data_IF_300455570214
#
_entry.id   IF_300455570214
#
_cell.length_a   1.000
_cell.length_b   1.000
_cell.length_c   1.000
_cell.angle_alpha   90.00
_cell.angle_beta   90.00
_cell.angle_gamma   90.00
#
_symmetry.space_group_name_H-M   'P 1'
#
loop_
_entity.id
_entity.type
_entity.pdbx_description
1 polymer ?
#
# COMPACT_ATOMS: atom_id res chain seq x y z
N UNK A 1 -13.09 14.33 -26.22
CA UNK A 1 -13.14 12.98 -25.90
C UNK A 1 -12.73 13.03 -24.40
N UNK A 2 -11.31 12.85 -23.88
CA UNK A 2 -11.00 12.61 -22.88
C UNK A 2 -11.42 13.61 -21.26
N UNK A 3 -11.73 15.14 -21.63
CA UNK A 3 -12.45 15.45 -21.03
C UNK A 3 -13.89 14.74 -20.80
N UNK A 4 -14.79 14.22 -21.37
CA UNK A 4 -16.15 13.98 -21.53
C UNK A 4 -16.12 12.51 -20.55
N UNK A 5 -14.74 11.83 -21.06
CA UNK A 5 -14.64 10.71 -20.01
C UNK A 5 -14.12 10.74 -18.74
N UNK A 6 -13.40 11.56 -18.02
CA UNK A 6 -13.50 11.95 -17.15
C UNK A 6 -14.47 12.38 -16.02
N UNK A 7 -15.60 13.24 -16.82
CA UNK A 7 -16.75 13.07 -16.25
C UNK A 7 -17.57 12.25 -15.97
N UNK A 8 -17.22 11.23 -17.12
CA UNK A 8 -18.09 9.80 -16.99
C UNK A 8 -17.87 9.07 -15.85
N UNK A 9 -15.84 9.05 -15.41
CA UNK A 9 -15.20 8.60 -14.49
C UNK A 9 -15.61 9.19 -13.24
N UNK A 10 -15.92 10.35 -13.10
CA UNK A 10 -16.09 10.93 -11.71
C UNK A 10 -17.37 10.48 -11.01
N UNK A 11 -18.42 10.65 -11.96
CA UNK A 11 -19.68 9.90 -11.63
C UNK A 11 -19.99 8.21 -11.48
N UNK A 12 -18.76 7.65 -12.41
CA UNK A 12 -19.02 5.84 -11.75
C UNK A 12 -18.22 5.76 -10.70
N UNK A 13 -17.29 6.47 -10.17
CA UNK A 13 -16.62 6.92 -8.97
C UNK A 13 -17.69 7.12 -7.76
N UNK A 14 -18.33 7.68 -8.03
CA UNK A 14 -19.45 8.23 -7.05
C UNK A 14 -20.93 7.37 -6.93
N UNK A 15 -21.15 6.35 -7.55
CA UNK A 15 -22.02 5.45 -8.10
C UNK A 15 -21.56 3.82 -7.50
N UNK A 16 -20.41 4.13 -7.33
CA UNK A 16 -19.30 2.90 -6.75
C UNK A 16 -19.71 2.02 -8.60
N UNK A 17 -19.69 2.32 -9.66
CA UNK A 17 -19.70 1.15 -10.76
C UNK A 17 -18.63 1.13 -11.23
N UNK A 18 -17.24 0.69 -10.65
CA UNK A 18 -15.92 0.88 -11.12
C UNK A 18 -16.22 -0.07 -12.33
N UNK A 19 -16.45 -1.61 -12.66
CA UNK A 19 -16.61 -1.98 -13.65
C UNK A 19 -17.12 -1.29 -15.37
N UNK A 20 -17.79 -0.33 -15.04
CA UNK A 20 -17.99 0.92 -16.00
C UNK A 20 -17.08 1.42 -16.79
N UNK A 21 -15.72 1.89 -15.80
CA UNK A 21 -14.37 2.18 -16.54
C UNK A 21 -14.04 1.89 -17.23
N UNK A 22 -13.60 0.47 -17.24
CA UNK A 22 -13.11 -0.69 -18.16
C UNK A 22 -13.66 -0.51 -20.28
N UNK A 23 -14.87 -0.26 -20.37
CA UNK A 23 -14.57 0.09 -21.75
C UNK A 23 -13.95 1.69 -22.22
N UNK A 24 -14.56 2.67 -21.34
CA UNK A 24 -13.93 4.02 -21.27
C UNK A 24 -12.46 3.98 -21.34
N UNK A 25 -11.03 2.87 -20.70
CA UNK A 25 -9.73 3.06 -20.01
C UNK A 25 -9.22 2.81 -21.88
N UNK A 26 -10.44 1.40 -22.46
CA UNK A 26 -10.24 0.99 -23.86
C UNK A 26 -9.93 1.83 -24.93
N UNK A 27 -11.70 2.40 -24.68
CA UNK A 27 -11.30 3.60 -25.82
C UNK A 27 -10.22 4.47 -25.82
N UNK A 28 -9.94 4.81 -24.68
CA UNK A 28 -8.92 5.82 -24.03
C UNK A 28 -7.55 5.30 -25.04
N UNK A 29 -7.17 4.15 -24.30
CA UNK A 29 -5.96 3.06 -25.09
C UNK A 29 -5.78 3.24 -26.75
N UNK A 30 -7.17 2.97 -26.93
CA UNK A 30 -7.26 2.93 -28.71
C UNK A 30 -7.14 4.38 -29.24
N UNK A 31 -7.03 5.10 -28.83
CA UNK A 31 -7.38 6.56 -29.31
C UNK A 31 -5.35 7.05 -30.24
N UNK A 32 -4.70 6.14 -29.92
CA UNK A 32 -3.25 6.30 -30.20
C UNK A 32 -3.06 7.58 -29.90
N UNK A 33 -2.62 8.44 -31.38
CA UNK A 33 -1.77 9.74 -31.73
C UNK A 33 -2.34 10.81 -30.91
N UNK A 34 -3.47 10.53 -30.92
CA UNK A 34 -5.21 11.61 -30.70
C UNK A 34 -4.36 11.70 -29.09
N UNK A 35 -4.09 10.79 -28.21
CA UNK A 35 -4.07 10.59 -26.17
C UNK A 35 -2.92 11.80 -26.43
N UNK A 36 -2.52 12.71 -27.11
CA UNK A 36 -0.86 13.48 -27.51
C UNK A 36 -1.35 14.74 -27.95
N UNK A 37 -2.43 14.89 -27.91
CA UNK A 37 -3.13 16.25 -28.53
C UNK A 37 -3.93 16.78 -27.24
N UNK A 38 -4.62 15.96 -26.54
CA UNK A 38 -5.28 16.19 -25.26
C UNK A 38 -4.20 17.34 -24.50
N UNK A 39 -5.34 17.86 -23.87
CA UNK A 39 -5.02 19.30 -22.79
C UNK A 39 -4.78 18.39 -21.77
N UNK A 40 -3.12 18.81 -20.89
CA UNK A 40 -2.56 18.52 -20.08
C UNK A 40 -3.31 18.24 -18.89
N UNK A 41 -4.42 19.18 -18.19
CA UNK A 41 -5.51 18.79 -17.34
C UNK A 41 -6.46 17.84 -17.37
N UNK A 42 -6.72 17.34 -19.08
CA UNK A 42 -7.64 16.62 -19.14
C UNK A 42 -6.55 15.00 -18.59
N UNK A 43 -5.55 15.11 -19.33
CA UNK A 43 -4.35 13.77 -19.04
C UNK A 43 -3.96 13.58 -17.27
N UNK A 44 -3.84 14.72 -16.62
CA UNK A 44 -3.90 14.39 -14.92
C UNK A 44 -5.73 13.82 -14.53
N UNK A 45 -6.45 14.63 -14.69
CA UNK A 45 -7.46 13.73 -14.11
C UNK A 45 -8.09 12.31 -14.70
N UNK A 46 -7.32 12.12 -15.96
CA UNK A 46 -7.70 10.21 -16.26
C UNK A 46 -6.54 9.70 -15.22
N UNK A 47 -5.28 10.10 -15.46
CA UNK A 47 -3.97 9.13 -14.72
C UNK A 47 -4.41 9.15 -13.37
N UNK A 48 -5.31 10.64 -12.79
CA UNK A 48 -5.94 10.16 -11.25
C UNK A 48 -6.89 9.21 -11.00
N UNK A 49 -7.77 9.03 -12.31
CA UNK A 49 -8.79 7.79 -11.69
C UNK A 49 -8.59 6.72 -12.18
N UNK A 50 -7.28 6.84 -12.91
CA UNK A 50 -7.20 5.40 -13.72
C UNK A 50 -6.03 4.72 -12.87
N UNK A 51 -5.32 5.31 -11.74
CA UNK A 51 -4.59 5.03 -10.80
C UNK A 51 -5.18 4.81 -9.27
N UNK A 52 -6.42 5.03 -9.29
CA UNK A 52 -7.21 5.10 -8.38
C UNK A 52 -7.92 2.87 -8.15
N UNK A 53 -8.38 3.32 -9.82
CA UNK A 53 -9.11 1.92 -10.40
C UNK A 53 -8.00 0.79 -10.01
N UNK A 54 -6.86 1.63 -11.20
CA UNK A 54 -5.32 -0.04 -10.46
C UNK A 54 -5.08 -0.14 -9.17
N UNK A 55 -5.50 0.88 -8.35
CA UNK A 55 -5.11 0.39 -6.48
C UNK A 55 -6.55 -0.48 -5.92
N UNK A 56 -7.39 -0.06 -6.52
CA UNK A 56 -8.86 -0.83 -6.59
C UNK A 56 -8.61 -2.37 -6.70
N UNK A 57 -8.07 -2.45 -8.19
CA UNK A 57 -7.77 -3.65 -8.91
C UNK A 57 -6.70 -4.32 -8.05
N UNK A 58 -5.86 -3.82 -7.28
CA UNK A 58 -4.31 -4.29 -6.41
C UNK A 58 -3.34 -4.02 -7.12
N UNK A 59 -3.55 -3.62 -8.89
CA UNK A 59 -2.34 -3.12 -9.99
C UNK A 59 -1.73 -2.47 -9.01
N UNK A 60 -0.64 -2.54 -8.16
CA UNK A 60 -0.05 -1.43 -7.89
C UNK A 60 1.27 -0.83 -8.87
N UNK A 61 2.11 -1.17 -9.73
CA UNK A 61 2.58 -0.81 -10.87
C UNK A 61 2.01 0.12 -11.65
N UNK A 62 0.50 -0.17 -11.94
CA UNK A 62 -0.12 0.74 -12.86
C UNK A 62 -0.72 1.87 -12.09
N UNK A 63 -0.72 1.36 -10.89
CA UNK A 63 -1.84 2.55 -10.13
C UNK A 63 -0.15 3.71 -9.72
N UNK A 64 0.91 3.15 -9.11
CA UNK A 64 2.49 3.67 -9.02
C UNK A 64 2.62 5.07 -10.45
N UNK A 65 2.65 4.52 -11.58
CA UNK A 65 2.66 5.07 -12.65
C UNK A 65 1.69 6.01 -13.02
N UNK A 66 0.34 5.95 -13.07
CA UNK A 66 -0.40 6.81 -13.19
C UNK A 66 -0.73 7.67 -12.51
N UNK A 67 -1.01 7.47 -11.14
CA UNK A 67 -0.80 8.80 -9.86
C UNK A 67 0.54 9.45 -9.86
N UNK A 68 1.52 8.52 -10.00
CA UNK A 68 2.57 9.54 -10.19
C UNK A 68 2.69 10.54 -11.32
N UNK A 69 2.37 10.11 -12.22
CA UNK A 69 2.18 10.53 -13.44
C UNK A 69 0.83 12.20 -13.37
N UNK A 70 0.29 11.76 -12.52
CA UNK A 70 -0.99 12.82 -12.54
C UNK A 70 -0.43 14.00 -10.82
N UNK A 71 0.78 13.50 -10.39
CA UNK A 71 0.91 14.06 -9.36
C UNK A 71 2.24 15.10 -9.74
N UNK A 72 2.93 14.67 -10.75
CA UNK A 72 4.05 15.67 -12.08
C UNK A 72 3.24 16.38 -12.76
N UNK A 73 2.81 16.09 -13.07
CA UNK A 73 1.77 16.91 -14.51
C UNK A 73 1.05 17.95 -13.65
N UNK A 74 0.63 17.74 -12.66
CA UNK A 74 -0.66 18.48 -11.50
C UNK A 74 0.20 20.15 -11.17
N UNK A 75 -0.40 20.98 -11.76
CA UNK A 75 -0.02 22.56 -11.34
C UNK A 75 0.79 22.73 -10.07
N UNK A 76 1.60 23.34 -9.28
CA UNK A 76 2.10 23.23 -8.01
C UNK A 76 0.68 24.79 -7.24
N UNK A 77 0.71 25.20 -7.66
CA UNK A 77 -0.90 25.85 -7.44
C UNK A 77 -1.83 25.68 -7.19
N UNK A 78 -1.67 24.10 -7.53
CA UNK A 78 -3.24 23.41 -7.25
C UNK A 78 -3.33 22.15 -6.54
N UNK A 79 -3.06 22.77 -5.02
CA UNK A 79 -2.42 21.80 -4.23
C UNK A 79 -3.24 21.61 -3.54
N UNK A 80 -4.84 21.50 -3.72
CA UNK A 80 -6.13 20.54 -3.42
C UNK A 80 -6.01 19.25 -4.40
N UNK A 81 -5.86 19.54 -5.35
CA UNK A 81 -5.71 18.28 -6.73
C UNK A 81 -4.41 17.62 -6.40
N UNK A 82 -3.32 18.03 -6.00
CA UNK A 82 -2.02 17.55 -5.55
C UNK A 82 -2.33 16.69 -4.54
N UNK A 83 -3.45 17.21 -3.29
CA UNK A 83 -3.28 16.36 -2.31
C UNK A 83 -4.90 15.79 -2.29
N UNK A 84 -5.33 15.56 -3.08
CA UNK A 84 -6.49 14.42 -3.51
C UNK A 84 -5.47 13.41 -4.59
N UNK A 85 -4.72 13.72 -5.24
CA UNK A 85 -3.91 12.38 -5.97
C UNK A 85 -3.02 11.20 -4.91
N UNK A 86 -2.22 12.45 -3.88
CA UNK A 86 -1.76 12.00 -2.62
C UNK A 86 -2.40 10.97 -2.00
N UNK A 87 -3.57 11.53 -1.64
CA UNK A 87 -4.44 10.57 -0.95
C UNK A 87 -4.54 9.32 -1.34
N UNK A 88 -4.32 8.90 -2.53
CA UNK A 88 -3.72 7.48 -3.44
C UNK A 88 -2.54 7.14 -3.57
N UNK A 89 -1.60 8.02 -3.61
CA UNK A 89 -0.63 7.70 -4.25
C UNK A 89 0.32 7.18 -2.75
N UNK A 90 0.43 8.00 -1.86
CA UNK A 90 1.05 7.73 -0.45
C UNK A 90 0.67 5.72 -0.48
N UNK A 91 -0.80 5.67 0.24
CA UNK A 91 -0.62 3.87 0.16
C UNK A 91 -0.06 3.18 -0.46
N UNK A 92 -0.49 3.52 -1.89
CA UNK A 92 0.13 2.80 -2.93
C UNK A 92 1.86 2.46 -2.86
N UNK A 93 2.36 4.08 -2.33
CA UNK A 93 3.99 3.97 -2.42
C UNK A 93 4.19 3.01 -0.93
N UNK A 94 3.66 3.16 0.21
CA UNK A 94 3.51 1.98 1.19
C UNK A 94 3.92 0.69 0.94
N UNK A 95 3.25 0.07 0.03
CA UNK A 95 2.68 -1.21 -0.59
C UNK A 95 4.21 -1.39 -1.09
N UNK A 96 4.90 -0.57 -1.63
CA UNK A 96 5.91 -1.42 -2.79
C UNK A 96 7.08 -0.69 -2.01
N UNK A 97 6.86 0.07 -0.60
CA UNK A 97 7.76 -0.04 0.22
C UNK A 97 8.67 1.30 0.37
N UNK A 98 7.69 2.29 0.21
CA UNK A 98 8.16 3.94 0.17
C UNK A 98 7.56 4.71 0.77
N UNK A 99 8.13 5.06 2.10
CA UNK A 99 7.03 5.42 2.70
C UNK A 99 7.43 6.91 3.08
N UNK A 100 6.33 8.15 2.84
CA UNK A 100 6.16 9.66 3.22
C UNK A 100 7.38 9.76 3.84
N UNK A 101 7.49 11.43 3.43
CA UNK A 101 8.49 12.02 4.48
C UNK A 101 6.82 12.87 5.24
N UNK A 102 7.69 13.00 6.75
CA UNK A 102 6.69 14.07 7.94
C UNK A 102 6.88 15.47 6.82
N UNK A 103 7.94 15.69 6.40
CA UNK A 103 7.54 17.10 5.62
C UNK A 103 6.54 17.50 4.49
N UNK A 104 6.66 16.40 3.49
CA UNK A 104 5.41 15.96 2.64
C UNK A 104 4.26 15.61 2.67
N UNK A 105 3.94 14.83 4.23
CA UNK A 105 2.56 15.33 4.75
C UNK A 105 1.99 16.50 5.39
N UNK A 106 3.34 16.94 6.16
CA UNK A 106 2.80 18.45 6.36
C UNK A 106 1.96 19.23 5.39
N UNK A 107 3.04 19.35 4.48
CA UNK A 107 2.80 20.39 3.64
C UNK A 107 1.55 20.32 2.58
N UNK A 108 0.91 19.01 2.32
CA UNK A 108 -0.21 18.47 1.82
C UNK A 108 -1.42 18.53 2.61
N UNK A 109 -1.22 18.89 4.13
CA UNK A 109 -2.12 18.54 5.02
C UNK A 109 -2.48 16.81 5.54
N UNK A 110 -2.17 16.18 5.68
CA UNK A 110 -2.35 14.72 5.17
C UNK A 110 -1.12 13.88 6.38
N UNK A 111 -1.31 14.67 7.99
CA UNK A 111 -1.05 14.50 9.00
C UNK A 111 -1.65 13.11 9.85
N UNK A 112 -3.08 12.68 9.08
CA UNK A 112 -3.71 11.28 9.20
C UNK A 112 -3.19 9.78 8.96
N UNK A 113 -1.89 10.31 8.04
CA UNK A 113 -0.93 9.17 7.61
C UNK A 113 -0.01 8.82 8.40
N UNK A 114 0.39 9.92 9.52
CA UNK A 114 1.82 9.93 10.11
C UNK A 114 1.83 9.16 11.32
N UNK A 115 0.82 8.83 11.65
CA UNK A 115 1.27 7.59 12.63
C UNK A 115 0.85 6.47 12.01
N UNK A 116 0.63 6.25 11.18
CA UNK A 116 -0.11 4.65 10.19
C UNK A 116 1.80 4.88 9.66
N UNK A 117 2.47 5.81 8.60
CA UNK A 117 3.56 5.38 8.64
C UNK A 117 4.61 5.54 9.72
N UNK A 118 4.75 6.12 10.83
CA UNK A 118 5.62 5.56 12.16
C UNK A 118 5.52 3.91 12.37
N UNK A 119 3.92 3.68 12.29
CA UNK A 119 3.66 2.23 12.54
C UNK A 119 3.99 1.18 11.91
N UNK A 120 4.29 1.47 10.75
CA UNK A 120 4.85 0.39 9.61
C UNK A 120 6.05 0.16 10.07
N UNK A 121 6.96 1.04 9.63
CA UNK A 121 8.56 1.60 9.87
C UNK A 121 9.30 0.72 10.86
N UNK A 122 8.05 0.56 12.11
CA UNK A 122 8.65 0.06 13.50
C UNK A 122 7.94 -1.23 13.21
N UNK A 123 7.10 -1.67 12.69
CA UNK A 123 6.10 -2.79 12.94
C UNK A 123 5.63 -3.04 14.06
N UNK A 124 5.22 -1.95 14.22
CA UNK A 124 3.99 -2.04 15.66
C UNK A 124 2.41 -2.05 15.01
N UNK A 125 2.19 -2.94 15.45
CA UNK A 125 0.92 -3.60 15.20
C UNK A 125 -0.52 -2.76 16.00
N UNK A 126 0.15 -2.78 17.05
CA UNK A 126 -0.98 -2.08 17.95
C UNK A 126 -0.71 -0.79 17.37
N UNK A 127 -0.04 0.26 17.86
CA UNK A 127 0.47 1.28 16.70
C UNK A 127 -0.72 1.53 15.30
N UNK A 128 -0.23 0.78 14.69
CA UNK A 128 -1.39 0.80 13.61
C UNK A 128 -2.39 0.46 13.43
N UNK A 129 -3.47 -0.35 14.22
CA UNK A 129 -4.57 -0.36 14.60
C UNK A 129 -4.90 0.85 15.25
N UNK A 130 -4.28 1.37 16.32
CA UNK A 130 -4.92 2.20 16.64
C UNK A 130 -4.67 4.02 15.76
N UNK A 131 -4.10 3.95 15.54
CA UNK A 131 -3.56 4.73 13.80
C UNK A 131 -4.65 4.91 12.81
N UNK A 132 -5.21 3.70 12.43
CA UNK A 132 -5.98 3.50 11.67
C UNK A 132 -7.97 3.74 12.14
N UNK A 133 -7.58 3.41 13.28
CA UNK A 133 -9.00 3.60 14.51
C UNK A 133 -9.12 5.52 14.57
N UNK A 134 -7.99 6.03 14.99
CA UNK A 134 -8.37 7.60 15.23
C UNK A 134 -8.62 8.37 14.56
N UNK A 135 -8.24 8.03 12.88
CA UNK A 135 -8.26 8.18 11.61
C UNK A 135 -9.29 7.67 10.52
N UNK A 136 -10.23 6.82 11.28
CA UNK A 136 -10.99 6.14 10.22
C UNK A 136 -11.92 6.64 9.62
N UNK A 137 -12.67 7.85 9.87
CA UNK A 137 -13.47 8.28 9.46
C UNK A 137 -13.17 9.51 7.84
N UNK A 138 -11.70 9.79 8.14
CA UNK A 138 -10.82 10.37 7.11
C UNK A 138 -11.02 9.10 6.25
N UNK A 139 -10.46 8.03 6.33
CA UNK A 139 -9.90 6.84 5.28
C UNK A 139 -11.04 6.04 4.79
N UNK A 140 -12.09 6.22 5.45
CA UNK A 140 -13.80 5.30 5.15
C UNK A 140 -13.97 6.59 4.00
N UNK A 141 -14.01 7.63 4.48
CA UNK A 141 -14.34 8.83 3.24
C UNK A 141 -13.65 8.99 2.24
N UNK A 142 -12.39 8.66 2.39
CA UNK A 142 -11.57 8.75 1.39
C UNK A 142 -11.45 7.75 0.48
N UNK A 143 -11.99 6.25 0.97
CA UNK A 143 -12.12 5.17 -0.03
C UNK A 143 -10.91 4.67 0.27
N UNK A 144 -9.75 4.77 1.07
CA UNK A 144 -8.76 4.12 1.25
C UNK A 144 -8.71 2.97 2.56
N UNK A 145 -9.35 3.17 3.19
CA UNK A 145 -9.63 2.10 4.89
C UNK A 145 -8.82 0.93 4.61
N UNK A 146 -9.93 0.22 4.02
CA UNK A 146 -9.13 -1.16 3.85
C UNK A 146 -8.12 -1.84 2.37
N UNK A 147 -7.27 -0.76 2.26
CA UNK A 147 -6.33 -0.25 1.70
C UNK A 147 -5.54 -0.75 2.87
N UNK A 148 -5.71 0.29 3.29
CA UNK A 148 -4.68 0.61 4.61
C UNK A 148 -4.61 -0.25 5.64
N UNK A 149 -5.49 -1.30 6.08
CA UNK A 149 -5.43 -2.21 6.74
C UNK A 149 -4.51 -3.19 6.26
N UNK A 150 -4.24 -3.65 4.60
CA UNK A 150 -3.91 -4.60 4.05
C UNK A 150 -2.22 -4.73 4.86
N UNK A 151 -1.69 -2.99 5.18
CA UNK A 151 -0.38 -2.30 5.59
C UNK A 151 -0.58 -3.61 6.73
N UNK A 152 -1.03 -4.39 7.55
CA UNK A 152 -0.54 -5.15 8.45
C UNK A 152 -0.14 -6.15 8.15
N UNK A 153 0.27 -6.62 6.89
CA UNK A 153 1.34 -7.94 6.74
C UNK A 153 2.46 -7.21 6.37
N UNK A 154 2.33 -6.28 5.97
CA UNK A 154 3.68 -4.91 5.53
C UNK A 154 4.40 -4.80 6.90
N UNK A 155 3.70 -4.75 8.38
CA UNK A 155 3.98 -4.51 9.42
C UNK A 155 4.25 -5.38 9.87
N UNK A 156 3.64 -6.94 10.10
CA UNK A 156 4.18 -7.84 10.65
C UNK A 156 5.82 -8.32 9.83
N UNK A 157 5.84 -8.25 9.04
CA UNK A 157 7.08 -8.30 7.95
C UNK A 157 7.85 -7.70 8.58
N UNK A 158 8.04 -6.17 9.00
CA UNK A 158 8.95 -5.53 9.35
C UNK A 158 9.53 -5.67 10.59
N UNK A 159 8.62 -5.94 11.36
CA UNK A 159 8.60 -6.96 12.90
C UNK A 159 8.95 -7.83 12.86
N UNK A 160 9.04 -9.45 12.31
CA UNK A 160 9.14 -10.39 11.91
C UNK A 160 10.94 -10.32 11.62
N UNK A 161 11.10 -9.10 10.60
CA UNK A 161 12.87 -8.82 10.11
C UNK A 161 13.60 -8.50 11.36
N UNK A 162 12.84 -7.28 11.85
CA UNK A 162 13.64 -7.35 13.59
C UNK A 162 13.99 -8.34 14.32
N UNK A 163 12.81 -9.15 14.58
CA UNK A 163 12.96 -9.98 15.54
C UNK A 163 14.24 -11.23 15.27
N UNK A 164 13.78 -11.27 13.70
CA UNK A 164 15.04 -12.20 12.60
C UNK A 164 16.73 -11.66 12.83
N UNK A 165 16.76 -10.56 12.75
CA UNK A 165 17.90 -9.60 12.90
C UNK A 165 18.63 -9.63 14.43
N UNK A 166 17.80 -9.44 15.72
CA UNK A 166 17.97 -9.41 16.89
C UNK A 166 18.24 -11.12 17.48
N UNK A 167 18.03 -12.68 16.92
CA UNK A 167 17.98 -13.49 17.06
C UNK A 167 19.62 -13.87 16.19
N UNK A 168 19.47 -13.58 15.20
CA UNK A 168 20.95 -13.27 14.32
C UNK A 168 21.06 -14.72 14.04
N UNK A 169 20.31 -16.06 13.85
CA UNK A 169 20.52 -16.88 13.33
C UNK A 169 19.90 -17.25 12.05
N UNK A 170 19.81 -18.30 11.38
CA UNK A 170 18.96 -18.42 10.17
C UNK A 170 17.44 -19.68 10.75
N UNK A 171 17.57 -20.18 12.00
CA UNK A 171 16.35 -20.83 12.57
C UNK A 171 15.87 -20.00 14.15
N UNK A 172 14.96 -19.49 14.06
CA UNK A 172 14.43 -18.10 14.50
C UNK A 172 13.00 -19.25 15.49
N UNK A 173 13.02 -19.14 16.14
CA UNK A 173 12.15 -20.23 16.97
C UNK A 173 10.45 -19.09 17.13
N UNK A 174 9.55 -19.76 17.07
CA UNK A 174 8.51 -19.26 16.81
C UNK A 174 7.95 -18.49 18.06
N UNK A 175 8.91 -19.03 19.51
CA UNK A 175 7.80 -18.36 21.02
C UNK A 175 9.10 -16.81 20.65
N UNK A 176 10.15 -16.46 19.68
CA UNK A 176 10.90 -15.05 19.44
C UNK A 176 9.46 -14.39 19.24
N UNK A 177 9.07 -15.10 18.15
CA UNK A 177 8.36 -13.80 17.25
C UNK A 177 6.99 -13.55 18.21
N UNK A 178 6.17 -14.72 19.21
CA UNK A 178 5.54 -14.27 19.67
C UNK A 178 5.02 -13.29 21.13
N UNK A 179 6.61 -13.47 21.33
CA UNK A 179 7.27 -12.43 22.60
C UNK A 179 7.66 -11.35 21.65
N UNK A 180 7.98 -10.77 20.56
CA UNK A 180 8.14 -9.53 20.47
C UNK A 180 6.54 -9.12 19.83
N UNK A 181 5.55 -9.93 19.63
CA UNK A 181 3.51 -9.35 19.45
C UNK A 181 3.36 -9.10 20.31
N UNK A 182 3.89 -9.70 21.71
CA UNK A 182 3.18 -8.91 22.95
C UNK A 182 4.09 -8.15 23.05
N UNK A 183 5.37 -7.72 22.92
CA UNK A 183 5.92 -6.53 23.64
C UNK A 183 5.16 -5.36 22.41
N UNK A 184 5.31 -5.33 21.39
CA UNK A 184 4.15 -4.67 20.73
C UNK A 184 2.41 -4.45 20.97
N UNK A 185 2.22 -4.91 22.17
CA UNK A 185 0.61 -4.84 22.31
C UNK A 185 0.01 -5.76 21.71
N UNK A 186 0.16 -6.90 21.08
CA UNK A 186 -0.48 -7.54 20.16
C UNK A 186 -0.89 -9.01 21.10
N UNK A 187 -1.61 -9.22 21.66
CA UNK A 187 -1.82 -10.36 22.56
C UNK A 187 -3.03 -11.42 22.13
N UNK A 188 -3.55 -10.96 20.86
CA UNK A 188 -4.52 -12.28 20.71
C UNK A 188 -4.17 -13.18 19.65
N UNK A 189 -3.02 -13.13 18.99
CA UNK A 189 -1.93 -14.08 18.44
C UNK A 189 -1.86 -15.59 18.90
N UNK A 190 -2.54 -16.43 18.83
CA UNK A 190 -1.72 -17.38 19.07
C UNK A 190 -0.94 -18.29 18.44
N UNK A 191 -0.44 -19.48 18.69
CA UNK A 191 0.75 -19.81 18.14
C UNK A 191 0.37 -20.91 16.03
N UNK A 192 -0.90 -20.89 15.99
CA UNK A 192 -1.33 -21.18 14.93
C UNK A 192 -1.67 -20.18 13.86
N UNK A 193 -2.33 -19.34 14.69
CA UNK A 193 -2.58 -18.05 14.23
C UNK A 193 -0.87 -17.16 13.42
N UNK A 194 0.34 -17.18 14.31
CA UNK A 194 1.18 -16.80 14.17
C UNK A 194 1.96 -17.61 13.09
N UNK A 195 1.91 -18.60 12.86
CA UNK A 195 1.90 -19.89 11.70
C UNK A 195 1.72 -19.45 10.88
N UNK A 196 0.13 -19.06 10.73
CA UNK A 196 -0.71 -18.70 9.45
C UNK A 196 -0.05 -17.34 8.55
N UNK A 197 0.41 -16.35 9.85
CA UNK A 197 0.89 -15.28 9.18
C UNK A 197 2.04 -15.07 8.45
N UNK A 198 2.94 -16.42 9.19
CA UNK A 198 4.44 -16.14 8.31
C UNK A 198 4.41 -17.36 7.07
N UNK A 199 3.38 -17.97 7.27
CA UNK A 199 3.18 -19.04 5.86
C UNK A 199 2.62 -17.87 4.75
N UNK A 200 1.89 -17.14 5.59
CA UNK A 200 1.16 -16.11 3.97
C UNK A 200 2.50 -15.21 4.00
N UNK A 201 3.04 -14.82 4.68
CA UNK A 201 4.11 -14.20 4.59
C UNK A 201 5.42 -14.75 3.27
N UNK A 202 5.64 -15.99 3.38
CA UNK A 202 6.46 -16.94 2.67
C UNK A 202 5.93 -16.84 1.41
N UNK A 203 4.19 -17.38 1.11
CA UNK A 203 3.20 -17.59 0.22
C UNK A 203 3.62 -16.33 -0.66
N UNK A 204 3.64 -14.97 0.10
CA UNK A 204 3.67 -13.77 -0.85
C UNK A 204 4.93 -13.12 -1.06
N UNK A 205 5.72 -14.04 -0.62
CA UNK A 205 7.25 -14.17 -0.90
C UNK A 205 8.05 -12.83 -0.68
N UNK A 206 7.48 -12.43 0.65
CA UNK A 206 8.05 -11.27 1.55
C UNK A 206 8.96 -12.12 2.75
N UNK A 207 9.19 -12.56 3.03
CA UNK A 207 9.78 -14.12 3.40
C UNK A 207 10.12 -14.99 2.49
N UNK A 208 11.43 -15.15 3.16
CA UNK A 208 12.35 -16.65 1.83
C UNK A 208 12.73 -17.51 3.05
N UNK A 209 12.02 -18.54 3.12
CA UNK A 209 12.66 -19.18 3.99
C UNK A 209 10.89 -20.32 4.17
N UNK A 210 11.25 -21.33 4.88
CA UNK A 210 10.27 -22.79 5.42
C UNK A 210 10.16 -22.46 6.52
N UNK A 211 8.44 -22.26 7.49
CA UNK A 211 8.22 -22.93 8.35
C UNK A 211 8.46 -24.51 9.06
N UNK A 212 9.46 -24.70 9.95
CA UNK A 212 9.66 -26.12 10.56
C UNK A 212 8.41 -26.44 11.33
N UNK A 213 7.09 -26.75 11.37
CA UNK A 213 6.06 -27.10 12.27
C UNK A 213 6.38 -27.73 13.60
N UNK A 214 7.10 -28.83 13.14
CA UNK A 214 7.31 -30.26 14.11
C UNK A 214 8.22 -29.42 14.93
N UNK A 215 8.93 -28.57 14.65
CA UNK A 215 10.71 -27.86 15.84
C UNK A 215 9.83 -26.40 15.99
N UNK A 216 8.67 -25.78 15.65
CA UNK A 216 8.15 -24.92 16.32
C UNK A 216 9.15 -23.71 15.45
N UNK A 217 9.47 -23.63 14.89
CA UNK A 217 10.75 -22.63 14.34
C UNK A 217 10.64 -22.28 12.48
N UNK A 218 10.49 -20.43 12.27
CA UNK A 218 10.86 -20.11 11.23
C UNK A 218 12.42 -20.28 10.40
N UNK A 219 12.95 -20.86 9.17
CA UNK A 219 13.92 -21.21 8.57
C UNK A 219 14.55 -20.41 7.57
N UNK A 220 15.50 -19.10 7.58
CA UNK A 220 14.61 -18.11 6.20
C UNK A 220 15.93 -18.47 5.77
N UNK A 221 16.00 -17.74 4.81
CA UNK A 221 17.08 -18.18 3.06
C UNK A 221 18.41 -17.11 4.16
N UNK A 222 19.34 -18.08 3.82
CA UNK A 222 20.95 -17.16 3.90
C UNK A 222 20.99 -15.81 3.78
N UNK A 223 20.25 -15.62 2.35
CA UNK A 223 20.55 -14.33 1.43
C UNK A 223 19.02 -13.72 1.20
N UNK A 224 19.43 -12.44 1.18
CA UNK A 224 17.80 -11.50 1.55
C UNK A 224 16.65 -12.40 2.00
N UNK A 225 16.41 -12.80 3.08
CA UNK A 225 15.52 -13.36 3.54
C UNK A 225 14.16 -12.58 3.61
N UNK A 226 14.33 -11.19 3.56
CA UNK A 226 13.27 -10.10 3.69
C UNK A 226 13.44 -9.25 2.68
N UNK A 227 13.40 -9.95 1.14
CA UNK A 227 13.40 -9.15 -0.08
C UNK A 227 12.86 -7.67 -0.36
N UNK A 228 13.42 -6.76 -0.73
CA UNK A 228 12.56 -5.54 -0.92
C UNK A 228 11.05 -5.27 -1.61
N UNK A 229 10.26 -4.58 -0.61
CA UNK A 229 8.39 -5.15 -1.56
C UNK A 229 8.72 -4.37 -2.85
N UNK A 230 9.51 -3.24 -3.18
CA UNK A 230 9.37 -3.08 -4.84
C UNK A 230 9.52 -4.20 -5.77
N UNK A 231 10.74 -5.25 -4.92
CA UNK A 231 11.38 -6.44 -6.03
C UNK A 231 10.56 -7.43 -5.71
N UNK A 232 9.31 -7.42 -4.84
CA UNK A 232 8.15 -8.62 -5.28
C UNK A 232 6.84 -8.22 -5.95
N UNK A 233 6.91 -6.88 -6.11
CA UNK A 233 4.98 -6.40 -6.79
C UNK A 233 5.63 -6.05 -8.19
N UNK A 234 7.16 -6.40 -8.48
CA UNK A 234 8.03 -6.44 -9.83
C UNK A 234 7.59 -7.88 -10.76
N UNK A 235 7.43 -8.41 -10.04
CA UNK A 235 7.07 -9.93 -9.84
C UNK A 235 5.89 -10.78 -10.49
#
# INVERSE_FOLDING_TARGET
>A
MLNMTNQLFQIYFQINKLNLLKPLIRAIDNSGTLYNEFLMADKVAYNYFLGRKAMFDADLNLAEKSLLYAFRNCPAESMSNKRKILIYLIPVKMFLGHMPTFALLHEYRLDEFQEVVAAVKEGNLAQLDAALANNEAFFIKSGIFLMLEKLRMITFRTLFKKVSTIVGTAQIPLDAFQTALRVVGVTDVDTDELECIIANLIASKKIKGYLSHGHGKLVIAKTNAFPTLSGISAT
#
